data_IF_373441957387
#
_entry.id   IF_373441957387
#
_cell.length_a   1.000
_cell.length_b   1.000
_cell.length_c   1.000
_cell.angle_alpha   90.00
_cell.angle_beta   90.00
_cell.angle_gamma   90.00
#
_symmetry.space_group_name_H-M   'P 1'
#
loop_
_entity.id
_entity.type
_entity.pdbx_description
1 polymer ?
#
# COMPACT_ATOMS: atom_id res chain seq x y z
N UNK A 1 20.62 19.77 -6.51
CA UNK A 1 19.22 20.33 -6.19
C UNK A 1 18.70 19.82 -4.52
N UNK A 2 18.92 20.29 -3.49
CA UNK A 2 17.90 19.44 -2.36
C UNK A 2 16.70 19.39 -2.45
N UNK A 3 16.37 17.95 -2.00
CA UNK A 3 14.74 17.97 -1.70
C UNK A 3 14.15 18.77 -0.27
N UNK A 4 13.48 19.43 -0.91
CA UNK A 4 12.15 20.22 -0.10
C UNK A 4 11.99 19.60 1.35
N UNK A 5 11.67 18.48 1.68
CA UNK A 5 10.90 18.05 2.56
C UNK A 5 11.66 17.47 2.94
N UNK A 6 13.06 16.85 3.33
CA UNK A 6 14.26 16.50 3.97
C UNK A 6 15.41 16.58 3.83
N UNK A 7 16.20 18.05 2.75
CA UNK A 7 17.34 17.91 2.85
C UNK A 7 18.56 17.34 2.56
N UNK A 8 17.56 16.08 1.49
CA UNK A 8 18.76 15.02 0.92
C UNK A 8 19.29 15.62 -0.39
N UNK A 9 20.60 15.38 -0.71
CA UNK A 9 21.27 16.25 -2.20
C UNK A 9 20.61 15.46 -2.94
N UNK A 10 19.89 15.94 -4.34
CA UNK A 10 19.76 15.51 -5.50
C UNK A 10 20.13 15.61 -6.81
N UNK A 11 19.87 14.65 -7.41
CA UNK A 11 20.89 14.94 -9.17
C UNK A 11 19.96 15.55 -9.57
N UNK A 12 20.10 16.57 -10.89
CA UNK A 12 19.75 17.79 -11.20
C UNK A 12 18.44 16.78 -12.54
N UNK A 13 18.95 15.60 -12.41
CA UNK A 13 17.69 14.53 -13.16
C UNK A 13 17.11 13.62 -12.45
N UNK A 14 16.70 14.08 -11.20
CA UNK A 14 15.80 13.35 -10.11
C UNK A 14 14.43 14.06 -10.17
N UNK A 15 13.68 13.56 -10.05
CA UNK A 15 12.70 13.47 -10.42
C UNK A 15 11.95 13.35 -9.22
N UNK A 16 12.05 12.41 -8.12
CA UNK A 16 12.13 11.76 -7.22
C UNK A 16 13.30 11.96 -6.08
N UNK A 17 13.20 12.28 -4.58
CA UNK A 17 14.18 12.28 -3.43
C UNK A 17 14.22 10.60 -3.21
N UNK A 18 15.70 10.36 -3.47
CA UNK A 18 16.17 9.14 -3.21
C UNK A 18 15.71 8.53 -1.60
N UNK A 19 15.95 9.40 -0.67
CA UNK A 19 15.78 9.62 0.65
C UNK A 19 14.68 9.60 1.05
N UNK A 20 13.07 10.24 0.54
CA UNK A 20 12.76 10.53 1.21
C UNK A 20 11.18 10.57 0.46
N UNK A 21 11.34 10.27 -0.83
CA UNK A 21 10.73 10.04 -1.75
C UNK A 21 9.76 10.85 -2.49
N UNK A 22 10.17 12.05 -1.59
CA UNK A 22 9.11 13.40 -2.43
C UNK A 22 9.58 14.02 -3.86
N UNK A 23 8.61 13.97 -4.44
CA UNK A 23 8.93 14.93 -6.49
C UNK A 23 9.84 16.15 -5.87
N UNK A 24 10.75 16.17 -6.98
CA UNK A 24 11.66 17.65 -7.27
C UNK A 24 11.83 17.71 -8.47
N UNK A 25 10.77 19.11 -8.76
CA UNK A 25 10.58 19.37 -10.48
C UNK A 25 9.49 18.81 -10.50
N UNK A 26 8.19 19.84 -10.44
CA UNK A 26 7.02 20.06 -11.23
C UNK A 26 6.87 20.80 -11.94
N UNK A 27 7.71 21.10 -13.37
CA UNK A 27 6.67 21.92 -14.32
C UNK A 27 5.46 22.42 -13.85
N UNK A 28 4.87 23.10 -13.68
CA UNK A 28 3.70 24.10 -13.50
C UNK A 28 2.42 23.16 -14.95
N UNK A 29 1.83 21.89 -14.42
CA UNK A 29 0.92 21.59 -15.83
C UNK A 29 0.35 22.69 -16.58
N UNK A 30 0.43 22.90 -17.85
CA UNK A 30 0.24 23.72 -18.65
C UNK A 30 -1.15 24.08 -18.99
N UNK A 31 -1.84 25.25 -17.74
CA UNK A 31 -2.57 25.82 -17.74
C UNK A 31 -3.16 26.45 -19.37
N UNK A 32 -3.91 25.29 -20.38
CA UNK A 32 -4.53 25.45 -21.33
C UNK A 32 -4.37 27.19 -21.74
N UNK A 33 -3.97 28.00 -22.50
CA UNK A 33 -4.47 29.34 -23.09
C UNK A 33 -5.70 29.26 -24.14
N UNK A 34 -6.59 29.22 -23.38
CA UNK A 34 -7.82 29.74 -23.98
C UNK A 34 -8.74 30.58 -23.96
N UNK A 35 -7.95 31.67 -24.87
CA UNK A 35 -8.83 33.13 -25.53
C UNK A 35 -9.68 32.77 -26.37
N UNK A 36 -11.09 32.86 -25.59
CA UNK A 36 -12.55 33.19 -26.29
C UNK A 36 -13.18 33.66 -25.12
N UNK A 37 -14.56 34.03 -25.65
CA UNK A 37 -14.86 35.16 -24.71
C UNK A 37 -16.28 34.86 -24.59
N UNK A 38 -16.81 34.05 -23.66
CA UNK A 38 -18.60 34.78 -22.99
C UNK A 38 -18.44 33.89 -21.62
N UNK A 39 -18.29 35.10 -20.70
CA UNK A 39 -18.66 35.12 -19.32
C UNK A 39 -19.74 35.57 -19.32
N UNK A 40 -20.84 34.18 -18.64
CA UNK A 40 -22.28 34.28 -17.63
C UNK A 40 -22.46 33.26 -17.17
N UNK A 41 -22.09 32.39 -15.79
CA UNK A 41 -22.84 32.05 -15.12
C UNK A 41 -21.76 31.27 -13.96
N UNK A 42 -21.23 31.89 -13.03
CA UNK A 42 -20.65 31.74 -11.76
C UNK A 42 -19.52 32.45 -10.62
N UNK A 43 -20.64 33.31 -10.31
CA UNK A 43 -20.46 34.14 -9.50
C UNK A 43 -20.81 33.63 -8.13
N UNK A 44 -21.59 32.65 -7.91
CA UNK A 44 -21.63 32.64 -6.71
C UNK A 44 -20.99 31.47 -5.33
N UNK A 45 -19.92 31.02 -5.91
CA UNK A 45 -19.31 30.20 -5.63
C UNK A 45 -17.75 30.66 -5.22
N UNK A 46 -17.45 31.82 -5.73
CA UNK A 46 -16.18 32.29 -5.65
C UNK A 46 -15.67 33.05 -4.22
N UNK A 47 -17.07 33.49 -3.90
CA UNK A 47 -17.28 34.14 -2.20
C UNK A 47 -16.95 33.66 -1.05
N UNK A 48 -17.42 32.27 -1.26
CA UNK A 48 -17.41 31.51 -0.16
C UNK A 48 -15.51 30.89 0.13
N UNK A 49 -15.34 30.70 -0.95
CA UNK A 49 -13.51 30.03 -1.06
C UNK A 49 -12.91 31.56 -0.31
N UNK A 50 -12.62 32.34 -0.65
CA UNK A 50 -12.39 33.29 -0.11
C UNK A 50 -12.58 33.70 1.63
N UNK A 51 -13.58 33.61 1.76
CA UNK A 51 -13.77 34.04 3.29
C UNK A 51 -12.81 32.78 4.45
N UNK A 52 -12.52 31.32 3.79
CA UNK A 52 -12.17 30.02 4.57
C UNK A 52 -10.46 30.67 3.96
N UNK A 53 -9.59 31.48 3.26
CA UNK A 53 -9.04 31.87 2.97
C UNK A 53 -7.90 32.50 4.18
N UNK A 54 -8.95 33.30 4.19
CA UNK A 54 -8.33 34.81 5.27
C UNK A 54 -8.07 34.18 6.50
N UNK A 55 -7.91 33.48 6.91
CA UNK A 55 -8.36 32.27 8.17
C UNK A 55 -7.06 31.66 8.11
N UNK A 56 -6.47 31.64 7.32
CA UNK A 56 -5.23 30.44 7.85
C UNK A 56 -3.74 31.41 7.35
N UNK A 57 -4.13 32.32 6.80
CA UNK A 57 -2.80 32.79 6.34
C UNK A 57 -1.95 34.13 7.06
N UNK A 58 -2.22 34.05 8.27
CA UNK A 58 -1.47 35.19 8.94
C UNK A 58 -0.07 34.90 9.47
N UNK A 59 1.01 35.26 8.76
CA UNK A 59 2.34 35.37 9.16
C UNK A 59 3.52 35.22 7.86
N UNK A 60 4.40 36.49 7.66
CA UNK A 60 5.73 36.35 7.27
C UNK A 60 6.31 36.93 5.79
N UNK A 61 6.75 37.37 5.71
CA UNK A 61 6.76 38.96 4.93
C UNK A 61 8.73 38.41 4.29
N UNK A 62 9.02 38.65 3.06
CA UNK A 62 9.92 39.59 2.50
C UNK A 62 11.23 38.41 2.31
N UNK A 63 11.86 38.67 1.44
CA UNK A 63 13.73 39.17 1.10
C UNK A 63 14.06 38.65 0.10
N UNK A 64 14.53 39.51 -0.83
CA UNK A 64 15.02 39.18 -2.48
C UNK A 64 16.75 39.29 -1.82
N UNK A 65 17.37 38.39 -2.69
CA UNK A 65 18.76 39.17 -2.95
C UNK A 65 20.11 38.00 -3.28
N UNK A 66 21.28 37.97 -4.20
CA UNK A 66 21.91 37.23 -4.38
C UNK A 66 23.36 36.93 -4.96
N UNK A 67 24.10 35.93 -5.34
CA UNK A 67 25.04 35.98 -5.68
C UNK A 67 26.62 35.96 -4.40
N UNK A 68 27.37 35.41 -4.21
CA UNK A 68 28.29 34.96 -5.58
C UNK A 68 28.87 33.57 -5.17
N UNK A 69 29.83 32.80 -6.37
CA UNK A 69 30.95 31.85 -6.44
C UNK A 69 31.81 31.89 -4.86
N UNK A 70 32.48 30.51 -4.25
CA UNK A 70 33.93 29.81 -4.41
C UNK A 70 34.21 28.61 -4.41
N UNK A 71 35.12 27.97 -4.85
CA UNK A 71 35.26 26.53 -4.94
C UNK A 71 35.80 26.11 -3.87
N UNK A 72 35.75 24.81 -3.34
CA UNK A 72 36.24 23.88 -2.21
C UNK A 72 36.37 22.61 -2.97
N UNK A 73 37.39 21.59 -2.78
CA UNK A 73 37.66 20.08 -3.02
C UNK A 73 36.44 19.49 -2.36
N UNK A 74 35.74 18.16 -2.15
CA UNK A 74 35.22 17.68 -1.23
C UNK A 74 35.98 16.54 -0.43
N UNK A 75 35.99 16.57 1.06
CA UNK A 75 36.23 15.21 1.16
C UNK A 75 35.15 14.53 1.72
N UNK A 76 35.95 13.49 1.60
CA UNK A 76 34.98 12.01 1.32
C UNK A 76 34.11 12.11 3.04
N UNK A 77 32.60 12.30 2.49
CA UNK A 77 32.16 11.76 4.01
C UNK A 77 31.87 10.17 4.16
N UNK A 78 32.24 9.65 4.49
CA UNK A 78 32.04 8.47 5.19
C UNK A 78 30.63 8.35 5.99
N UNK A 79 29.82 7.56 6.06
CA UNK A 79 29.15 6.67 6.58
C UNK A 79 27.90 6.30 6.02
N UNK A 80 28.12 4.86 6.26
CA UNK A 80 27.15 4.27 5.00
C UNK A 80 25.41 3.80 5.54
N UNK A 81 24.68 3.85 5.11
CA UNK A 81 23.27 3.39 5.76
C UNK A 81 23.22 2.09 5.40
N UNK A 82 23.59 1.21 6.40
CA UNK A 82 23.46 -0.26 6.27
C UNK A 82 22.08 -1.10 6.29
N UNK A 83 21.79 -0.98 4.77
CA UNK A 83 20.61 -1.68 4.39
C UNK A 83 20.72 -3.19 5.30
N UNK A 84 19.92 -4.05 5.59
CA UNK A 84 20.46 -5.13 6.33
C UNK A 84 20.78 -5.77 5.48
N UNK A 85 22.15 -6.76 6.05
CA UNK A 85 22.71 -7.73 5.01
C UNK A 85 21.48 -9.17 4.92
N UNK A 86 21.06 -8.92 3.72
CA UNK A 86 19.73 -10.20 3.80
C UNK A 86 20.73 -10.94 3.00
N UNK A 87 21.57 -11.30 2.45
CA UNK A 87 22.46 -12.12 2.08
C UNK A 87 23.22 -13.10 2.83
N UNK A 88 23.04 -12.73 4.17
CA UNK A 88 23.20 -14.12 4.90
C UNK A 88 21.83 -14.78 5.48
N UNK A 89 20.92 -14.47 5.21
CA UNK A 89 19.75 -15.32 5.80
C UNK A 89 18.77 -16.17 5.14
N UNK A 90 18.43 -17.13 5.89
CA UNK A 90 17.69 -17.89 5.10
C UNK A 90 16.41 -17.15 3.90
N UNK A 91 16.29 -18.68 2.76
CA UNK A 91 15.53 -18.26 1.58
C UNK A 91 14.00 -17.83 2.41
N UNK A 92 13.96 -18.03 3.73
CA UNK A 92 12.45 -18.13 4.28
C UNK A 92 12.72 -16.55 4.77
N UNK A 93 13.38 -16.22 5.97
CA UNK A 93 13.35 -15.22 6.33
C UNK A 93 13.70 -14.16 5.70
N UNK A 94 14.39 -14.17 4.36
CA UNK A 94 14.87 -13.21 3.36
C UNK A 94 13.17 -12.95 2.85
N UNK A 95 12.49 -13.84 2.87
CA UNK A 95 10.90 -13.50 1.57
C UNK A 95 10.26 -12.91 3.07
N UNK A 96 10.01 -13.49 4.62
CA UNK A 96 9.47 -12.74 5.29
C UNK A 96 9.86 -11.45 5.49
N UNK A 97 11.13 -10.94 5.57
CA UNK A 97 11.39 -9.34 5.80
C UNK A 97 10.90 -8.58 4.66
N UNK A 98 11.10 -8.88 3.58
CA UNK A 98 10.36 -8.59 2.45
C UNK A 98 9.28 -7.99 2.83
N UNK A 99 8.17 -9.35 2.91
CA UNK A 99 6.95 -9.65 3.12
C UNK A 99 6.13 -8.38 4.17
N UNK A 100 6.94 -8.30 5.87
CA UNK A 100 6.74 -7.30 6.48
C UNK A 100 7.04 -5.81 5.94
N UNK A 101 8.45 -5.52 4.73
CA UNK A 101 8.92 -4.33 4.37
C UNK A 101 7.82 -3.81 3.80
N UNK A 102 6.94 -4.58 2.99
CA UNK A 102 5.95 -4.27 1.88
C UNK A 102 4.82 -4.00 2.95
N UNK A 103 4.14 -4.63 3.66
CA UNK A 103 2.70 -4.52 4.40
C UNK A 103 3.10 -3.79 5.30
N UNK A 104 4.37 -3.16 6.19
CA UNK A 104 4.11 -2.46 6.64
C UNK A 104 4.54 -0.80 6.20
N UNK A 105 5.08 -0.90 5.04
CA UNK A 105 4.92 0.19 4.07
C UNK A 105 3.26 0.72 3.41
N UNK A 106 2.77 -0.07 3.05
CA UNK A 106 0.92 -0.24 2.64
C UNK A 106 0.03 0.28 3.81
N UNK A 107 0.98 -0.38 5.36
CA UNK A 107 -0.11 0.24 6.32
C UNK A 107 0.05 1.91 6.57
N UNK A 108 1.40 2.13 6.15
CA UNK A 108 1.96 3.63 6.42
C UNK A 108 1.37 4.75 5.49
N UNK A 109 0.69 4.40 4.68
CA UNK A 109 0.06 5.18 3.40
C UNK A 109 1.34 5.32 2.70
N UNK A 110 2.06 4.98 2.19
CA UNK A 110 3.44 4.66 1.21
C UNK A 110 2.99 3.78 0.14
N UNK A 111 2.16 3.63 -0.58
CA UNK A 111 2.08 2.57 -1.81
C UNK A 111 2.98 2.69 -2.53
N UNK A 112 3.59 3.91 -3.06
CA UNK A 112 4.81 4.18 -3.92
C UNK A 112 5.90 3.58 -3.44
N UNK A 113 6.03 3.42 -2.27
CA UNK A 113 7.39 2.34 -1.23
C UNK A 113 7.15 1.12 -1.09
N UNK A 114 5.68 0.56 -0.63
CA UNK A 114 5.55 -0.40 -1.02
C UNK A 114 5.59 -1.09 -2.64
N UNK A 115 5.39 -0.59 -3.52
CA UNK A 115 5.35 -1.21 -4.84
C UNK A 115 6.84 -1.30 -5.31
N UNK A 116 7.24 -0.38 -4.98
CA UNK A 116 8.83 -1.15 -5.30
C UNK A 116 9.91 -2.16 -4.57
N UNK A 117 9.18 -2.39 -3.81
CA UNK A 117 9.23 -3.61 -3.09
C UNK A 117 8.45 -5.10 -3.17
N UNK A 118 7.27 -4.87 -3.61
CA UNK A 118 6.80 -5.60 -4.07
C UNK A 118 7.67 -7.22 -5.37
N UNK A 119 7.74 -6.53 -6.23
CA UNK A 119 8.33 -7.82 -7.20
C UNK A 119 9.40 -8.39 -6.11
N UNK A 120 10.41 -7.82 -5.48
CA UNK A 120 11.08 -8.09 -4.72
C UNK A 120 10.72 -9.47 -3.78
N UNK A 121 9.60 -8.89 -2.75
CA UNK A 121 8.73 -9.89 -2.38
C UNK A 121 8.47 -11.32 -2.82
N UNK A 122 7.61 -10.64 -4.19
CA UNK A 122 7.60 -12.19 -4.36
C UNK A 122 8.45 -13.00 -5.03
N UNK A 123 9.28 -12.31 -5.93
CA UNK A 123 10.35 -13.33 -6.32
C UNK A 123 11.07 -14.01 -5.01
N UNK A 124 11.19 -13.25 -3.98
CA UNK A 124 11.72 -13.79 -2.59
C UNK A 124 11.00 -15.51 -2.67
N UNK A 125 9.68 -15.65 -2.41
CA UNK A 125 8.85 -16.56 -2.18
C UNK A 125 9.00 -17.39 -3.59
N UNK A 126 8.79 -17.07 -4.75
CA UNK A 126 9.21 -17.87 -6.15
C UNK A 126 10.59 -18.88 -6.03
N UNK A 127 11.54 -18.07 -5.00
CA UNK A 127 12.93 -19.15 -4.81
C UNK A 127 12.90 -20.14 -3.66
N UNK A 128 11.62 -20.08 -2.84
CA UNK A 128 11.39 -21.12 -2.01
C UNK A 128 11.40 -22.59 -2.18
N UNK A 129 12.32 -23.90 -1.55
CA UNK A 129 12.24 -25.15 -2.30
C UNK A 129 10.34 -25.47 -2.30
N UNK A 130 10.10 -24.67 -1.39
CA UNK A 130 8.55 -25.50 -1.34
C UNK A 130 7.71 -24.63 -0.85
N UNK A 131 6.27 -24.54 -1.23
CA UNK A 131 5.23 -22.96 -0.81
C UNK A 131 3.97 -23.71 0.57
N UNK A 132 4.08 -23.92 1.59
CA UNK A 132 3.17 -24.33 2.31
C UNK A 132 1.74 -23.26 2.16
N UNK A 133 0.83 -23.74 3.17
CA UNK A 133 -0.48 -22.68 3.32
C UNK A 133 -0.06 -21.15 3.50
N UNK A 134 0.86 -20.97 4.62
CA UNK A 134 1.32 -19.85 5.17
C UNK A 134 1.68 -18.69 3.69
N UNK A 135 2.87 -19.74 3.20
CA UNK A 135 3.84 -18.93 2.56
C UNK A 135 2.85 -18.31 0.86
N UNK A 136 1.94 -18.96 1.07
CA UNK A 136 0.49 -19.15 -0.61
C UNK A 136 -0.24 -17.99 -0.21
N UNK A 137 -0.16 -17.56 1.28
CA UNK A 137 -1.12 -16.77 1.70
C UNK A 137 -0.63 -15.50 1.84
N UNK A 138 0.60 -15.25 1.95
CA UNK A 138 1.75 -14.43 1.98
C UNK A 138 1.76 -13.85 0.87
N UNK A 139 1.97 -14.64 -0.50
CA UNK A 139 1.87 -14.26 -2.02
C UNK A 139 0.80 -13.81 -2.46
N UNK A 140 -0.82 -14.60 -1.82
CA UNK A 140 -1.77 -13.68 -2.28
C UNK A 140 -1.90 -12.39 -1.43
N UNK A 141 -1.55 -12.30 -0.37
CA UNK A 141 -1.69 -10.92 -0.04
C UNK A 141 -0.56 -10.03 -0.33
N UNK A 142 0.64 -10.24 -0.91
CA UNK A 142 1.29 -9.20 -1.51
C UNK A 142 0.56 -8.95 -3.40
N UNK A 143 -0.11 -9.95 -3.77
CA UNK A 143 -0.79 -10.12 -5.25
C UNK A 143 -2.34 -9.38 -4.58
N UNK A 144 -1.98 -9.05 -3.45
CA UNK A 144 -3.69 -7.61 -3.59
C UNK A 144 -3.12 -6.44 -3.01
N UNK A 145 -2.06 -6.57 -2.55
CA UNK A 145 -1.31 -5.19 -2.21
C UNK A 145 -1.16 -4.52 -3.37
N UNK A 146 -0.67 -5.39 -4.63
CA UNK A 146 -0.48 -4.62 -6.12
C UNK A 146 -1.19 -4.70 -6.66
N UNK A 147 -2.60 -4.22 -6.33
CA UNK A 147 -3.96 -5.21 -7.14
C UNK A 147 -3.84 -5.91 -8.12
N UNK A 148 -3.85 -7.26 -7.79
CA UNK A 148 -4.05 -8.31 -8.70
C UNK A 148 -4.47 -9.57 -7.89
N UNK A 149 -6.25 -9.07 -8.07
CA UNK A 149 -7.12 -9.80 -7.24
C UNK A 149 -7.17 -11.23 -8.22
N UNK A 150 -6.61 -11.46 -10.02
CA UNK A 150 -6.63 -12.83 -9.94
C UNK A 150 -6.01 -14.01 -9.79
N UNK A 151 -4.28 -13.14 -9.61
CA UNK A 151 -3.17 -13.89 -8.90
C UNK A 151 -3.47 -14.71 -7.22
N UNK A 152 -4.28 -13.81 -6.32
CA UNK A 152 -4.74 -13.56 -5.23
C UNK A 152 -6.02 -14.39 -5.07
N UNK A 153 -6.74 -14.71 -6.02
CA UNK A 153 -7.35 -16.12 -6.05
C UNK A 153 -7.01 -17.18 -6.94
N UNK A 154 -5.88 -17.20 -7.09
CA UNK A 154 -4.95 -18.57 -7.74
C UNK A 154 -4.57 -19.46 -6.71
N UNK A 155 -3.97 -18.11 -5.58
CA UNK A 155 -3.32 -18.45 -4.14
C UNK A 155 -4.78 -19.31 -3.70
N UNK A 156 -5.49 -18.51 -3.41
CA UNK A 156 -7.03 -18.73 -2.50
C UNK A 156 -7.42 -20.66 -3.10
N UNK A 157 -7.55 -20.58 -4.18
CA UNK A 157 -8.09 -21.87 -5.02
C UNK A 157 -7.18 -23.18 -4.63
N UNK A 158 -5.83 -22.69 -5.02
CA UNK A 158 -4.20 -23.67 -4.42
C UNK A 158 -4.25 -24.12 -2.71
N UNK A 159 -4.77 -23.44 -1.74
CA UNK A 159 -5.13 -23.82 -0.84
C UNK A 159 -6.18 -24.36 -0.20
N UNK A 160 -7.16 -24.09 -1.11
CA UNK A 160 -8.55 -24.98 -0.94
C UNK A 160 -8.29 -26.84 -1.38
N UNK A 161 -7.68 -26.55 -2.94
CA UNK A 161 -7.09 -27.68 -3.07
C UNK A 161 -6.73 -28.56 -2.43
N UNK A 162 -5.38 -27.79 -1.36
CA UNK A 162 -4.63 -28.51 -0.18
C UNK A 162 -5.48 -28.65 1.01
N UNK A 163 -6.56 -27.91 1.47
CA UNK A 163 -7.47 -27.82 2.81
C UNK A 163 -8.87 -27.01 2.37
N UNK A 164 -9.44 -27.75 1.75
CA UNK A 164 -10.93 -27.36 1.42
C UNK A 164 -11.37 -26.50 2.39
N UNK A 165 -11.51 -26.16 3.02
CA UNK A 165 -11.99 -25.48 4.75
C UNK A 165 -11.01 -24.43 4.97
N UNK A 166 -9.82 -24.10 4.34
CA UNK A 166 -8.72 -23.28 5.27
C UNK A 166 -9.13 -22.17 5.39
N UNK A 167 -9.01 -21.59 6.58
CA UNK A 167 -9.25 -19.85 6.38
C UNK A 167 -8.42 -18.72 5.85
N UNK A 168 -7.92 -18.91 5.43
CA UNK A 168 -6.78 -18.18 4.32
C UNK A 168 -6.81 -18.19 3.10
N UNK A 169 -7.86 -18.94 2.83
CA UNK A 169 -8.51 -19.49 1.65
C UNK A 169 -9.68 -18.54 1.08
N UNK A 170 -10.16 -18.41 2.22
CA UNK A 170 -11.51 -17.50 2.13
C UNK A 170 -11.43 -15.70 2.42
N UNK A 171 -10.47 -15.78 3.30
CA UNK A 171 -9.84 -14.25 3.00
C UNK A 171 -9.22 -13.49 2.05
N UNK A 172 -8.62 -14.36 1.36
CA UNK A 172 -8.19 -14.28 -0.11
C UNK A 172 -9.10 -13.65 -0.92
N UNK A 173 -9.48 -14.77 -1.26
CA UNK A 173 -10.67 -14.77 -1.95
C UNK A 173 -11.82 -13.61 -2.05
N UNK A 174 -12.61 -13.30 -0.75
CA UNK A 174 -13.31 -11.78 -0.34
C UNK A 174 -12.53 -10.64 -0.52
N UNK A 175 -11.19 -10.27 -0.38
CA UNK A 175 -10.27 -9.94 -0.63
C UNK A 175 -10.26 -9.30 -2.25
N UNK A 176 -10.05 -10.04 -3.03
CA UNK A 176 -9.87 -10.26 -4.30
C UNK A 176 -11.12 -10.14 -5.03
N UNK A 177 -12.36 -10.87 -5.01
CA UNK A 177 -13.77 -10.18 -5.26
C UNK A 177 -14.03 -8.96 -4.75
N UNK A 178 -13.63 -7.98 -3.78
CA UNK A 178 -14.04 -6.80 -3.20
C UNK A 178 -13.22 -5.76 -3.97
N UNK A 179 -12.09 -6.27 -4.82
CA UNK A 179 -10.93 -5.30 -5.45
C UNK A 179 -11.91 -5.61 -7.09
N UNK A 180 -12.11 -6.63 -7.42
CA UNK A 180 -12.75 -6.74 -8.88
C UNK A 180 -14.18 -6.38 -8.39
N UNK A 181 -15.22 -5.77 -7.58
CA UNK A 181 -16.59 -5.04 -7.24
C UNK A 181 -17.32 -6.31 -7.24
N UNK A 182 -17.17 -7.60 -7.74
CA UNK A 182 -18.37 -8.42 -7.00
C UNK A 182 -18.29 -8.35 -5.75
N UNK A 183 -19.02 -7.35 -5.57
CA UNK A 183 -19.78 -7.70 -4.08
C UNK A 183 -20.79 -9.00 -3.86
N UNK A 184 -21.27 -10.09 -4.79
CA UNK A 184 -22.09 -11.08 -4.45
C UNK A 184 -21.58 -11.82 -4.06
N UNK A 185 -20.07 -12.22 -4.45
CA UNK A 185 -19.16 -13.54 -4.54
C UNK A 185 -18.24 -12.66 -3.46
N UNK A 186 -17.98 -11.59 -3.15
CA UNK A 186 -17.02 -11.10 -1.73
C UNK A 186 -18.25 -11.49 -0.66
N UNK A 187 -19.26 -11.95 -0.20
CA UNK A 187 -20.21 -11.76 0.63
C UNK A 187 -20.27 -13.48 0.71
N UNK A 188 -20.17 -14.16 -0.70
CA UNK A 188 -20.50 -15.48 -0.54
C UNK A 188 -19.00 -15.94 0.31
N UNK A 189 -17.54 -15.37 0.15
CA UNK A 189 -16.36 -15.94 0.43
C UNK A 189 -16.83 -15.17 2.22
N UNK A 190 -17.15 -14.57 2.70
CA UNK A 190 -17.27 -13.93 4.24
C UNK A 190 -18.42 -14.96 5.22
N UNK A 191 -19.90 -15.34 4.46
CA UNK A 191 -19.89 -16.28 4.90
C UNK A 191 -19.29 -18.07 4.97
N UNK A 192 -18.62 -18.67 4.08
CA UNK A 192 -17.81 -19.20 3.77
C UNK A 192 -16.91 -19.90 4.77
N UNK A 193 -16.09 -18.14 5.00
CA UNK A 193 -15.47 -18.15 6.20
C UNK A 193 -15.72 -18.49 7.51
N UNK A 194 -17.62 -17.40 7.73
CA UNK A 194 -17.57 -17.72 9.17
C UNK A 194 -18.32 -19.45 9.31
N UNK A 195 -18.79 -20.08 8.25
CA UNK A 195 -19.09 -21.34 8.13
C UNK A 195 -18.27 -22.25 8.91
N UNK A 196 -16.83 -22.25 8.13
CA UNK A 196 -15.53 -22.81 8.68
C UNK A 196 -14.88 -22.66 9.82
N UNK A 197 -15.18 -21.19 10.48
CA UNK A 197 -14.18 -20.80 11.56
C UNK A 197 -13.79 -21.60 12.33
N UNK A 198 -14.97 -21.76 13.18
CA UNK A 198 -15.32 -22.38 14.61
C UNK A 198 -14.25 -23.83 14.58
N UNK A 199 -14.92 -24.46 13.46
CA UNK A 199 -14.09 -25.97 13.02
C UNK A 199 -12.70 -25.95 12.59
N UNK A 200 -12.18 -24.85 12.12
CA UNK A 200 -10.28 -24.61 11.74
C UNK A 200 -9.82 -24.08 12.69
N UNK A 201 -10.44 -23.41 13.64
CA UNK A 201 -9.32 -22.64 15.12
C UNK A 201 -9.09 -23.79 15.86
N UNK A 202 -10.22 -25.14 16.11
CA UNK A 202 -9.96 -25.65 16.73
C UNK A 202 -9.04 -26.78 16.13
N UNK A 203 -8.47 -26.66 15.15
CA UNK A 203 -7.44 -27.52 14.21
C UNK A 203 -5.90 -26.78 14.82
N UNK A 204 -6.10 -25.87 15.64
CA UNK A 204 -5.05 -25.47 15.99
C UNK A 204 -3.72 -24.96 15.34
N UNK A 205 -4.06 -25.17 14.00
CA UNK A 205 -2.63 -24.60 13.41
C UNK A 205 -2.03 -23.62 13.70
N UNK A 206 -0.33 -23.82 13.23
CA UNK A 206 0.37 -22.61 13.76
C UNK A 206 0.11 -21.50 13.05
N UNK A 207 0.18 -21.50 11.66
CA UNK A 207 -0.18 -20.55 11.42
C UNK A 207 -1.57 -19.51 11.53
N UNK A 208 -2.49 -20.11 12.00
CA UNK A 208 -3.35 -19.36 12.65
C UNK A 208 -3.56 -18.59 14.35
N UNK A 209 -2.94 -19.00 14.87
CA UNK A 209 -1.72 -18.77 16.36
C UNK A 209 -0.91 -17.21 15.53
N UNK A 210 -0.22 -17.60 14.58
CA UNK A 210 0.95 -16.07 13.79
C UNK A 210 -0.05 -15.32 13.27
N UNK A 211 -1.14 -15.51 12.75
CA UNK A 211 -2.32 -14.79 12.28
C UNK A 211 -3.36 -14.37 13.33
N UNK A 212 -3.29 -14.65 14.15
CA UNK A 212 -4.90 -14.33 14.99
C UNK A 212 -5.27 -13.27 15.07
N UNK A 213 -4.55 -11.83 15.05
CA UNK A 213 -5.33 -10.52 14.94
C UNK A 213 -5.91 -10.53 13.83
N UNK A 214 -5.15 -10.80 12.38
CA UNK A 214 -5.94 -10.82 11.31
C UNK A 214 -7.02 -11.26 11.12
N UNK A 215 -7.03 -13.01 11.24
CA UNK A 215 -8.51 -13.56 11.51
C UNK A 215 -9.38 -13.22 12.64
N UNK A 216 -9.32 -12.68 13.45
CA UNK A 216 -10.10 -11.92 14.20
C UNK A 216 -10.64 -10.50 13.90
N UNK A 217 -9.98 -9.64 13.13
CA UNK A 217 -10.32 -8.47 12.60
C UNK A 217 -11.19 -9.18 11.19
N UNK A 218 -10.65 -10.08 10.24
CA UNK A 218 -11.64 -10.76 9.38
C UNK A 218 -12.96 -11.09 9.26
N UNK A 219 -13.01 -11.71 10.78
CA UNK A 219 -14.49 -12.06 11.85
C UNK A 219 -15.40 -10.88 11.49
N UNK A 220 -14.82 -9.90 12.15
CA UNK A 220 -15.26 -8.63 12.55
C UNK A 220 -16.12 -7.96 11.00
N UNK A 221 -15.05 -8.11 9.82
CA UNK A 221 -15.50 -7.57 8.55
C UNK A 221 -16.58 -8.65 7.78
N UNK A 222 -16.29 -10.16 8.49
CA UNK A 222 -17.19 -10.76 7.90
C UNK A 222 -18.84 -10.62 8.55
N UNK A 223 -18.94 -10.62 9.55
CA UNK A 223 -19.82 -10.78 10.07
C UNK A 223 -20.44 -9.30 9.72
N UNK A 224 -20.32 -8.08 9.95
CA UNK A 224 -20.93 -7.13 9.23
C UNK A 224 -21.22 -6.82 7.83
N UNK A 225 -20.30 -7.41 7.14
CA UNK A 225 -20.75 -7.58 5.56
C UNK A 225 -21.83 -8.44 5.52
N UNK A 226 -21.54 -9.52 6.27
CA UNK A 226 -23.32 -10.50 5.81
C UNK A 226 -24.64 -10.12 7.18
N UNK A 227 -24.65 -9.26 7.58
CA UNK A 227 -25.59 -8.85 8.68
C UNK A 227 -26.39 -7.54 8.04
N UNK A 228 -25.64 -6.86 6.58
CA UNK A 228 -26.21 -5.59 6.45
C UNK A 228 -26.87 -6.12 4.96
N UNK A 229 -27.83 -7.25 4.76
CA UNK A 229 -28.72 -7.76 3.61
C UNK A 229 -30.17 -7.57 4.84
N UNK A 230 -30.08 -8.56 6.24
CA UNK A 230 -31.11 -8.56 7.26
C UNK A 230 -31.87 -7.11 7.23
N UNK A 231 -31.29 -6.18 7.20
CA UNK A 231 -32.17 -4.84 7.38
C UNK A 231 -32.33 -4.07 5.63
N UNK A 232 -32.56 -4.41 4.62
CA UNK A 232 -32.79 -3.96 3.68
C UNK A 232 -34.13 -4.90 2.63
N UNK A 233 -34.40 -5.67 3.62
CA UNK A 233 -35.43 -6.91 2.88
C UNK A 233 -36.83 -7.16 3.72
N UNK A 234 -37.23 -5.72 4.55
CA UNK A 234 -38.16 -5.71 5.38
C UNK A 234 -39.43 -5.04 5.20
#
# INVERSE_FOLDING_TARGET
MNCHACGAALTSTARFCHKCGAQVGGGQASGWRAGLPWGVAGAALGALLTVVALRFAGSGERGAGPVDATGGTAPRSLLPVNAPDISQMSPEERATRLYNRVMMLHTQGKPDSAEFFLPMALQAYAMLPALDVDARYHIGVLDLTGGNPAAALAQADTIRRTVPTHLFAFMLRARALELERDSAGARRAYRDFLTHEAAERTRQRPEYSEHAENLDAFHGQATAATAGKATRGS
#
